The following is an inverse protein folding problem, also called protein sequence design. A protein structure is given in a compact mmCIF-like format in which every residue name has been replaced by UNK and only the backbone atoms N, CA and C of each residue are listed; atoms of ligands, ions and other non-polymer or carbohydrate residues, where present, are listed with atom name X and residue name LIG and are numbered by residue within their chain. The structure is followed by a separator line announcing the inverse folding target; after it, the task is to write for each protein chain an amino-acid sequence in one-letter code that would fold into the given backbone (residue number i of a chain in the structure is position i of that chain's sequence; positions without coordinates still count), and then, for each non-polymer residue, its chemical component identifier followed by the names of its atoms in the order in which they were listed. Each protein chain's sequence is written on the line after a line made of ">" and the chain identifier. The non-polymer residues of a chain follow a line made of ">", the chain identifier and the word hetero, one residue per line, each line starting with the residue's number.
data_IF_250160177668
#
_entry.id   IF_250160177668
#
_cell.length_a   1.000
_cell.length_b   1.000
_cell.length_c   1.000
_cell.angle_alpha   90.00
_cell.angle_beta   90.00
_cell.angle_gamma   90.00
#
_symmetry.space_group_name_H-M   'P 1'
#
loop_
_entity.id
_entity.type
_entity.pdbx_description
1 polymer ?
#
# COMPACT_ATOMS: atom_id res chain seq x y z
N UNK A 1 -23.31 -6.04 -21.58
CA UNK A 1 -23.21 -4.52 -20.20
C UNK A 1 -21.86 -4.33 -19.29
N UNK A 2 -21.36 -3.58 -20.12
CA UNK A 2 -19.92 -2.28 -19.50
C UNK A 2 -19.13 -3.16 -18.64
N UNK A 3 -18.28 -3.69 -19.24
CA UNK A 3 -16.63 -3.66 -18.78
C UNK A 3 -16.28 -1.94 -19.89
N UNK A 4 -15.76 -1.02 -19.32
CA UNK A 4 -14.75 -0.10 -19.69
C UNK A 4 -15.09 1.11 -18.68
N UNK A 5 -13.30 0.88 -18.66
CA UNK A 5 -12.87 2.41 -18.04
C UNK A 5 -12.63 3.28 -17.10
N UNK A 6 -12.43 2.88 -15.36
CA UNK A 6 -11.95 4.52 -15.17
C UNK A 6 -10.60 4.01 -15.44
N UNK A 7 -10.15 5.78 -15.70
CA UNK A 7 -9.04 6.29 -14.98
C UNK A 7 -9.11 7.50 -14.63
N UNK A 8 -8.80 7.72 -13.45
CA UNK A 8 -8.41 9.20 -12.95
C UNK A 8 -7.70 10.01 -13.34
N UNK A 9 -7.63 10.40 -14.78
CA UNK A 9 -7.03 10.80 -15.41
C UNK A 9 -7.13 12.60 -15.38
N UNK A 10 -6.69 13.05 -14.65
CA UNK A 10 -6.67 14.56 -15.11
C UNK A 10 -5.71 15.34 -13.94
N UNK A 11 -5.58 14.96 -12.80
CA UNK A 11 -4.68 15.58 -11.94
C UNK A 11 -3.10 14.54 -11.47
N UNK A 12 -2.99 13.73 -12.12
CA UNK A 12 -1.50 12.77 -11.90
C UNK A 12 -0.90 12.90 -13.28
N UNK A 13 -1.32 13.34 -14.14
CA UNK A 13 -0.13 13.45 -15.29
C UNK A 13 0.54 15.20 -15.71
N UNK A 14 -0.21 16.27 -14.64
CA UNK A 14 0.49 17.77 -14.74
C UNK A 14 1.90 17.56 -13.79
N UNK A 15 1.68 16.94 -12.73
CA UNK A 15 2.50 16.84 -11.31
C UNK A 15 3.99 16.16 -12.02
N UNK A 16 3.56 15.04 -13.30
CA UNK A 16 5.02 14.09 -13.41
C UNK A 16 6.05 14.70 -14.36
N UNK A 17 6.13 15.64 -15.02
CA UNK A 17 6.78 16.03 -15.38
C UNK A 17 7.92 17.14 -14.93
N UNK A 18 7.30 17.62 -13.60
CA UNK A 18 8.44 18.02 -12.42
C UNK A 18 9.07 17.41 -11.54
N UNK A 19 10.23 17.36 -11.47
CA UNK A 19 10.89 16.41 -10.70
C UNK A 19 10.79 17.01 -9.37
N UNK A 20 10.88 16.67 -7.89
CA UNK A 20 11.21 16.91 -7.06
C UNK A 20 11.65 17.94 -6.69
N UNK A 21 12.86 18.01 -6.52
CA UNK A 21 13.68 19.78 -6.86
C UNK A 21 12.85 20.75 -7.62
N UNK A 22 12.45 20.89 -8.68
CA UNK A 22 11.69 21.17 -9.49
C UNK A 22 10.56 22.05 -8.70
N UNK A 23 9.34 20.87 -7.92
CA UNK A 23 8.24 21.00 -7.48
C UNK A 23 8.54 21.91 -6.15
N UNK A 24 9.74 21.74 -5.64
CA UNK A 24 10.12 22.72 -4.88
C UNK A 24 10.23 24.14 -4.72
N UNK A 25 11.45 24.24 -6.27
CA UNK A 25 11.39 25.32 -6.89
C UNK A 25 10.39 26.30 -7.29
N UNK A 26 9.04 25.62 -7.88
CA UNK A 26 7.95 26.38 -8.37
C UNK A 26 7.12 26.78 -6.46
N UNK A 27 7.24 25.80 -5.52
CA UNK A 27 6.40 26.54 -4.41
C UNK A 27 7.67 27.55 -3.84
N UNK A 28 8.46 27.66 -3.87
CA UNK A 28 8.92 28.76 -3.47
C UNK A 28 9.47 29.57 -4.36
N UNK A 29 9.16 29.63 -5.51
CA UNK A 29 8.32 31.07 -6.74
C UNK A 29 7.22 31.68 -6.48
N UNK A 30 6.09 30.76 -6.00
CA UNK A 30 4.88 31.25 -5.57
C UNK A 30 4.73 31.94 -4.35
N UNK A 31 5.31 30.94 -3.69
CA UNK A 31 5.76 31.95 -1.54
C UNK A 31 6.48 33.12 -2.48
N UNK A 32 7.27 33.62 -3.01
CA UNK A 32 7.82 34.87 -2.92
C UNK A 32 7.23 35.67 -4.16
N UNK A 33 6.08 35.20 -4.92
CA UNK A 33 5.56 36.08 -5.89
C UNK A 33 4.29 36.74 -5.18
N UNK A 34 3.62 35.43 -3.51
CA UNK A 34 2.63 36.59 -3.24
C UNK A 34 2.88 37.09 -1.88
N UNK A 35 4.18 36.41 -1.66
CA UNK A 35 5.11 37.68 -0.44
C UNK A 35 5.21 39.06 -1.05
N UNK A 36 5.78 39.39 -2.09
CA UNK A 36 5.83 40.77 -3.43
C UNK A 36 4.45 41.08 -3.55
N UNK A 37 3.57 40.33 -3.86
CA UNK A 37 1.91 40.98 -3.84
C UNK A 37 1.61 41.56 -2.87
N UNK A 38 1.88 40.42 -1.56
CA UNK A 38 1.11 41.18 0.17
C UNK A 38 1.81 42.74 0.24
N UNK A 39 2.82 42.77 0.20
CA UNK A 39 4.02 43.81 0.33
C UNK A 39 3.09 45.06 -0.53
N UNK A 40 2.63 44.51 -1.59
CA UNK A 40 2.33 46.14 -2.64
C UNK A 40 1.10 46.20 -2.37
N UNK A 41 -0.54 44.78 -1.65
CA UNK A 41 -1.20 45.26 -1.25
C UNK A 41 -1.61 46.20 -0.46
N UNK A 42 -2.81 47.20 -0.03
CA UNK A 42 -3.03 47.77 0.90
C UNK A 42 -3.10 46.97 1.88
N UNK A 43 -3.16 47.05 3.03
CA UNK A 43 -4.23 46.65 4.55
C UNK A 43 -5.80 46.59 4.19
N UNK A 44 -6.02 44.89 4.42
CA UNK A 44 -7.35 44.73 4.50
C UNK A 44 -8.04 43.42 3.32
N UNK A 45 -6.86 43.65 2.07
CA UNK A 45 -7.31 42.62 0.91
C UNK A 45 -6.94 41.37 1.65
N UNK A 46 -7.81 39.95 1.33
CA UNK A 46 -6.95 38.89 1.84
C UNK A 46 -6.04 38.05 0.97
N UNK A 47 -5.11 38.78 0.66
CA UNK A 47 -3.98 37.73 -0.28
C UNK A 47 -3.24 36.40 -0.04
N UNK A 48 -3.41 36.34 1.68
CA UNK A 48 -2.95 35.34 2.47
C UNK A 48 -3.53 33.82 1.59
N UNK A 49 -4.73 33.60 0.74
CA UNK A 49 -5.66 32.83 0.40
C UNK A 49 -4.88 32.46 -0.70
N UNK A 50 -3.72 33.41 -1.11
CA UNK A 50 -2.80 32.60 -2.04
C UNK A 50 -1.61 32.07 -2.11
N UNK A 51 -1.67 32.29 -0.90
CA UNK A 51 -0.52 31.39 0.10
C UNK A 51 -1.18 29.83 0.16
N UNK A 52 -1.80 29.15 0.26
CA UNK A 52 -2.75 27.71 0.12
C UNK A 52 -2.50 27.38 -1.12
N UNK A 53 -2.29 27.98 -2.09
CA UNK A 53 -1.60 27.54 -3.70
C UNK A 53 -0.21 26.94 -3.23
N UNK A 54 0.83 27.61 -2.85
CA UNK A 54 2.30 26.33 -2.57
C UNK A 54 1.50 25.51 -1.26
N UNK A 55 1.10 25.84 -0.47
CA UNK A 55 0.65 24.44 0.55
C UNK A 55 -0.37 23.02 -0.01
N UNK A 56 -1.26 23.20 -0.86
CA UNK A 56 -1.70 22.51 -1.57
C UNK A 56 -0.62 21.76 -2.62
N UNK A 57 0.48 22.65 -3.50
CA UNK A 57 1.73 21.93 -3.85
C UNK A 57 2.18 21.36 -3.18
N UNK A 58 2.98 20.96 -2.05
CA UNK A 58 3.19 20.57 -1.05
C UNK A 58 2.37 18.79 -1.37
N UNK A 59 0.97 18.64 -1.33
CA UNK A 59 0.60 17.07 -1.55
C UNK A 59 0.93 16.71 -2.43
N UNK A 60 1.83 17.19 -3.83
CA UNK A 60 2.63 16.35 -4.85
C UNK A 60 3.42 15.85 -4.07
N UNK A 61 4.25 16.24 -3.11
CA UNK A 61 5.65 16.08 -2.06
C UNK A 61 5.68 14.77 -1.72
N UNK A 62 6.51 13.57 -1.82
CA UNK A 62 6.74 12.81 -0.56
C UNK A 62 7.34 12.86 0.78
N UNK A 63 8.00 13.68 0.62
CA UNK A 63 8.21 14.56 1.91
C UNK A 63 7.45 14.90 3.31
N UNK A 64 7.41 14.02 4.33
CA UNK A 64 6.59 14.22 5.43
C UNK A 64 6.13 15.27 5.87
N UNK A 65 7.45 16.18 5.96
CA UNK A 65 7.75 17.39 7.03
C UNK A 65 7.44 18.49 5.70
N UNK A 66 7.37 18.39 4.74
CA UNK A 66 7.28 19.66 3.61
C UNK A 66 5.76 20.22 4.00
N UNK A 67 4.57 19.75 4.27
CA UNK A 67 3.58 20.58 4.22
C UNK A 67 3.54 21.72 5.73
N UNK A 68 3.88 20.72 6.72
CA UNK A 68 3.90 21.76 8.24
C UNK A 68 4.61 22.86 7.75
N UNK A 69 5.97 22.72 7.75
CA UNK A 69 6.82 23.45 7.36
C UNK A 69 6.72 24.80 6.11
N UNK A 70 6.12 24.58 5.41
CA UNK A 70 5.29 25.35 4.57
C UNK A 70 4.57 26.25 5.06
N UNK A 71 3.55 25.34 5.59
CA UNK A 71 2.31 25.89 6.40
C UNK A 71 3.15 27.19 7.46
N UNK A 72 4.03 26.67 8.23
CA UNK A 72 4.83 27.72 9.78
C UNK A 72 5.65 29.29 8.89
N UNK A 73 6.01 28.63 7.37
CA UNK A 73 6.39 29.51 6.52
C UNK A 73 5.71 30.71 5.68
N UNK A 74 4.86 29.93 5.62
CA UNK A 74 3.53 30.96 5.08
C UNK A 74 3.09 31.75 6.42
N UNK A 75 2.44 31.23 7.29
CA UNK A 75 2.18 32.21 8.62
C UNK A 75 3.18 33.08 8.62
N UNK A 76 4.82 32.74 8.86
CA UNK A 76 5.34 33.86 9.77
C UNK A 76 5.51 34.79 8.40
N UNK A 77 5.57 34.34 6.91
CA UNK A 77 5.54 35.67 5.63
C UNK A 77 4.49 36.47 5.57
N UNK A 78 3.03 36.30 6.68
CA UNK A 78 1.52 36.75 6.16
C UNK A 78 1.81 37.76 7.70
N UNK A 79 2.27 37.18 8.72
CA UNK A 79 2.85 38.23 9.87
C UNK A 79 3.77 39.31 9.63
N UNK A 80 4.91 38.56 8.90
CA UNK A 80 5.77 39.87 8.36
C UNK A 80 5.49 41.10 7.04
N UNK A 81 4.47 40.65 6.21
CA UNK A 81 3.97 41.53 5.46
C UNK A 81 3.14 42.49 6.40
N UNK A 82 2.30 41.96 7.55
CA UNK A 82 2.06 43.04 7.77
C UNK A 82 2.32 44.24 8.62
N UNK A 83 3.64 43.97 8.85
CA UNK A 83 4.53 45.11 9.20
C UNK A 83 4.97 45.94 8.26
N UNK A 84 5.07 45.64 6.68
CA UNK A 84 5.64 45.85 5.84
C UNK A 84 4.41 46.47 5.31
N UNK A 85 3.14 46.06 5.09
CA UNK A 85 2.34 47.08 4.20
C UNK A 85 2.05 48.12 4.71
N UNK A 86 1.62 49.13 3.64
CA UNK A 86 0.76 50.03 4.02
C UNK A 86 -0.59 50.46 4.54
N UNK A 87 -0.89 51.17 5.33
CA UNK A 87 -1.92 51.20 5.76
C UNK A 87 -2.62 52.36 4.92
N UNK A 88 -4.11 51.58 4.79
CA UNK A 88 -5.15 52.38 4.20
C UNK A 88 -5.43 53.15 4.60
N UNK A 89 -5.53 54.47 4.26
CA UNK A 89 -6.52 55.39 4.24
C UNK A 89 -8.45 55.02 4.52
N UNK A 90 -8.86 55.38 5.69
CA UNK A 90 -10.16 55.17 5.83
C UNK A 90 -11.02 53.60 6.12
N UNK A 91 -10.22 52.28 6.20
CA UNK A 91 -10.27 51.37 6.08
C UNK A 91 -9.93 50.76 7.60
N UNK A 92 -11.14 50.24 8.65
CA UNK A 92 -11.16 49.60 10.52
C UNK A 92 -10.33 48.95 10.38
N UNK A 93 -9.42 49.35 11.39
CA UNK A 93 -7.92 48.54 12.12
C UNK A 93 -8.33 47.11 12.29
N UNK A 94 -9.30 46.59 12.31
CA UNK A 94 -9.71 45.17 12.95
C UNK A 94 -9.93 44.56 11.97
N UNK A 95 -10.19 45.22 10.45
CA UNK A 95 -10.85 44.29 9.31
C UNK A 95 -10.03 43.42 9.13
N UNK A 96 -8.27 43.74 8.88
CA UNK A 96 -6.56 43.31 8.87
C UNK A 96 -6.70 42.12 9.89
N UNK A 97 -6.88 42.53 11.05
CA UNK A 97 -6.60 41.88 11.90
C UNK A 97 -7.37 40.20 11.87
N UNK A 98 -8.86 40.38 12.27
CA UNK A 98 -9.67 39.41 11.58
C UNK A 98 -9.15 38.53 10.51
N UNK A 99 -8.87 39.34 9.62
CA UNK A 99 -8.83 38.89 8.07
C UNK A 99 -7.28 37.57 8.22
N UNK A 100 -6.20 37.96 8.80
CA UNK A 100 -5.04 37.61 9.52
C UNK A 100 -5.18 36.16 10.28
N UNK A 101 -6.16 36.69 11.18
CA UNK A 101 -6.53 35.27 12.32
C UNK A 101 -7.14 34.38 12.03
N UNK A 102 -7.55 34.02 10.41
CA UNK A 102 -8.24 32.95 9.64
C UNK A 102 -6.73 32.00 9.08
N UNK A 103 -6.10 32.74 8.81
CA UNK A 103 -4.66 32.16 8.10
C UNK A 103 -3.50 30.81 9.39
N UNK A 104 -3.49 31.56 10.60
CA UNK A 104 -3.86 30.88 12.10
C UNK A 104 -4.48 29.54 12.19
N UNK A 105 -5.13 29.37 11.90
CA UNK A 105 -6.34 28.21 11.68
C UNK A 105 -6.00 27.47 10.60
N UNK A 106 -6.10 27.89 9.46
CA UNK A 106 -6.53 27.69 8.19
C UNK A 106 -4.56 26.89 7.46
N UNK A 107 -3.96 27.04 7.78
CA UNK A 107 -2.72 27.06 6.99
C UNK A 107 -2.66 25.36 8.25
N UNK A 108 -2.50 25.43 9.37
CA UNK A 108 -2.07 24.20 10.15
C UNK A 108 -3.10 23.02 9.76
N UNK A 109 -4.70 23.53 9.81
CA UNK A 109 -5.68 22.79 9.19
C UNK A 109 -5.67 21.96 8.02
N UNK A 110 -5.13 23.36 6.66
CA UNK A 110 -4.65 22.40 5.57
C UNK A 110 -3.51 21.22 5.67
N UNK A 111 -2.66 22.01 6.07
CA UNK A 111 -1.68 21.25 6.30
C UNK A 111 -1.76 19.51 6.87
N UNK A 112 -2.22 19.94 8.26
CA UNK A 112 -2.90 18.11 9.28
C UNK A 112 -4.17 17.60 7.61
N UNK A 113 -4.95 17.95 6.90
CA UNK A 113 -5.47 17.44 6.10
C UNK A 113 -4.89 16.76 4.79
N UNK A 114 -3.44 17.80 4.80
CA UNK A 114 -3.16 17.38 3.44
C UNK A 114 -1.61 15.90 3.54
N UNK A 115 -1.29 16.27 4.95
CA UNK A 115 -0.77 15.57 6.07
C UNK A 115 -1.39 14.17 5.93
N UNK A 116 -2.90 13.90 6.54
CA UNK A 116 -3.76 12.95 6.46
C UNK A 116 -4.50 12.54 5.09
N UNK A 117 -4.40 13.30 4.48
CA UNK A 117 -4.64 12.74 2.56
C UNK A 117 -3.38 11.49 2.31
N UNK A 118 -2.34 11.84 2.28
CA UNK A 118 -1.42 11.35 2.60
C UNK A 118 -1.17 9.78 2.82
N UNK A 119 -1.53 9.91 4.48
CA UNK A 119 -1.30 8.76 5.34
C UNK A 119 -2.65 8.11 4.63
N UNK A 120 -3.64 8.14 4.60
CA UNK A 120 -4.52 7.39 3.71
C UNK A 120 -3.96 6.70 2.60
N UNK A 121 -3.72 7.26 1.57
CA UNK A 121 -3.31 7.04 0.24
C UNK A 121 -2.34 5.85 0.62
N UNK A 122 -1.31 6.02 1.67
CA UNK A 122 -0.33 4.94 1.36
C UNK A 122 -0.53 3.82 2.49
N UNK A 123 -1.72 3.73 3.85
CA UNK A 123 -2.51 2.95 4.42
C UNK A 123 -3.14 1.35 2.90
N UNK A 124 -3.94 2.76 2.42
CA UNK A 124 -4.57 1.81 0.87
C UNK A 124 -3.67 1.23 0.24
N UNK A 125 -2.54 1.62 -0.23
CA UNK A 125 -1.79 1.10 -1.40
C UNK A 125 -1.20 -0.16 -0.26
N UNK A 126 -0.71 0.12 0.87
CA UNK A 126 -0.37 -1.41 1.33
C UNK A 126 -1.33 -2.33 1.87
N UNK A 127 -2.43 -2.02 1.96
CA UNK A 127 -3.53 -2.82 2.55
C UNK A 127 -3.67 -3.55 1.00
N UNK A 128 -3.89 -2.57 -0.15
CA UNK A 128 -4.04 -3.48 -1.57
C UNK A 128 -2.92 -4.66 -2.02
N UNK A 129 -1.91 -3.62 -1.73
CA UNK A 129 -0.60 -4.61 -1.90
C UNK A 129 -0.91 -6.09 -1.29
N UNK A 130 -0.91 -6.00 0.18
CA UNK A 130 -0.79 -7.16 0.77
C UNK A 130 -2.31 -7.87 0.84
N UNK A 131 -3.12 -7.48 0.23
CA UNK A 131 -4.51 -8.50 0.09
C UNK A 131 -4.21 -9.09 -1.10
N UNK A 132 -3.57 -8.56 -2.16
CA UNK A 132 -3.06 -8.85 -3.47
C UNK A 132 -2.07 -10.35 -3.15
N UNK A 133 -1.07 -9.88 -2.32
CA UNK A 133 0.18 -11.11 -2.03
C UNK A 133 -1.08 -12.43 -1.65
N UNK A 134 -1.80 -11.95 -0.49
CA UNK A 134 -2.77 -12.96 0.41
C UNK A 134 -3.38 -13.83 -0.43
N UNK A 135 -3.98 -13.21 -1.40
CA UNK A 135 -4.89 -13.91 -2.73
C UNK A 135 -3.88 -14.56 -3.25
N UNK A 136 -2.58 -14.25 -4.17
CA UNK A 136 -1.83 -14.70 -4.76
C UNK A 136 -1.47 -16.41 -4.21
N UNK A 137 -0.88 -16.13 -2.56
CA UNK A 137 -0.59 -17.18 -1.52
C UNK A 137 -1.84 -17.93 -1.65
N UNK A 138 -2.80 -17.74 -1.33
CA UNK A 138 -3.77 -19.05 -1.01
C UNK A 138 -4.31 -19.54 -2.47
N UNK A 139 -4.29 -19.22 -4.13
CA UNK A 139 -4.31 -19.74 -4.87
C UNK A 139 -3.44 -20.49 -5.15
N UNK A 140 -1.89 -20.37 -4.82
CA UNK A 140 -0.95 -21.45 -4.91
C UNK A 140 -0.86 -22.52 -3.93
N UNK A 141 -1.34 -21.93 -2.87
CA UNK A 141 -1.40 -23.04 -1.82
C UNK A 141 -2.86 -23.99 -2.02
N UNK A 142 -3.40 -23.57 -2.47
CA UNK A 142 -4.77 -24.27 -3.08
C UNK A 142 -4.89 -25.00 -4.59
N UNK A 143 -4.41 -25.29 -5.44
CA UNK A 143 -3.33 -25.53 -6.53
C UNK A 143 -2.02 -26.65 -6.01
N UNK A 144 -1.51 -26.40 -5.20
CA UNK A 144 -0.75 -27.09 -4.95
C UNK A 144 -1.38 -28.55 -3.63
N UNK A 145 -2.39 -28.10 -2.89
CA UNK A 145 -3.33 -29.33 -2.74
C UNK A 145 -3.83 -29.94 -3.10
N UNK A 146 -4.78 -29.34 -4.35
CA UNK A 146 -4.84 -30.21 -5.66
C UNK A 146 -5.06 -31.01 -6.16
N UNK A 147 -3.33 -30.43 -6.63
CA UNK A 147 -2.66 -31.49 -7.28
C UNK A 147 -1.97 -32.09 -6.63
N UNK A 148 -1.77 -32.06 -5.28
CA UNK A 148 -1.26 -33.38 -3.85
C UNK A 148 -2.52 -34.71 -4.01
N UNK A 149 -3.54 -34.06 -3.82
CA UNK A 149 -4.81 -34.57 -3.93
C UNK A 149 -5.08 -35.84 -4.93
N UNK A 150 -4.39 -34.87 -6.48
CA UNK A 150 -4.76 -35.80 -7.56
C UNK A 150 -3.99 -37.06 -7.91
N UNK A 151 -2.87 -36.35 -7.51
CA UNK A 151 -1.26 -37.36 -7.17
C UNK A 151 -2.02 -38.58 -5.89
N UNK A 152 -2.10 -38.56 -5.17
CA UNK A 152 -2.70 -39.69 -4.28
C UNK A 152 -3.20 -40.18 -4.52
N UNK A 153 -4.40 -39.90 -5.14
CA UNK A 153 -6.06 -40.57 -5.58
C UNK A 153 -5.24 -41.57 -7.26
N UNK A 154 -4.13 -40.66 -7.98
CA UNK A 154 -3.39 -41.27 -8.51
C UNK A 154 -2.76 -42.86 -8.45
N UNK A 155 -2.20 -42.38 -6.98
CA UNK A 155 -1.13 -43.43 -6.73
C UNK A 155 -2.37 -44.71 -5.62
N UNK A 156 -3.46 -44.27 -5.30
CA UNK A 156 -3.80 -45.27 -4.61
C UNK A 156 -4.88 -45.72 -5.31
N UNK A 157 -5.69 -45.64 -6.40
CA UNK A 157 -6.35 -46.01 -7.66
C UNK A 157 -5.72 -46.70 -8.57
N UNK A 158 -4.46 -47.08 -8.43
CA UNK A 158 -3.65 -47.52 -9.66
C UNK A 158 -4.02 -48.73 -9.95
N UNK A 159 -4.21 -49.51 -10.94
CA UNK A 159 -4.79 -50.69 -11.30
C UNK A 159 -3.85 -52.00 -11.35
N UNK A 160 -2.50 -51.28 -10.35
CA UNK A 160 -1.28 -52.15 -9.85
C UNK A 160 -1.36 -51.69 -8.14
N UNK A 161 -0.90 -53.11 -7.90
CA UNK A 161 0.07 -52.69 -6.24
C UNK A 161 1.43 -51.50 -6.39
N UNK A 162 1.48 -50.54 -5.84
CA UNK A 162 2.61 -50.25 -5.43
C UNK A 162 2.83 -49.91 -3.83
N UNK A 163 4.10 -50.28 -3.86
CA UNK A 163 4.62 -50.62 -2.02
C UNK A 163 6.21 -49.56 -2.15
N UNK A 164 6.46 -49.34 -1.17
CA UNK A 164 8.02 -48.14 -1.19
C UNK A 164 8.67 -48.90 0.04
N UNK A 165 10.02 -49.21 0.03
CA UNK A 165 10.43 -50.04 0.73
C UNK A 165 11.58 -48.97 1.88
N UNK A 166 12.22 -48.96 2.93
CA UNK A 166 13.41 -47.89 3.39
C UNK A 166 14.21 -49.06 3.41
N UNK A 167 15.80 -48.13 3.58
CA UNK A 167 16.97 -49.49 3.54
C UNK A 167 16.55 -50.81 4.03
N UNK A 168 16.03 -51.16 5.20
CA UNK A 168 16.37 -52.34 5.59
C UNK A 168 14.49 -53.21 5.13
N UNK A 169 14.01 -53.25 4.35
CA UNK A 169 12.87 -53.73 3.70
C UNK A 169 11.77 -53.57 4.44
N UNK A 170 11.67 -52.71 5.37
CA UNK A 170 10.40 -52.02 6.38
C UNK A 170 9.46 -51.59 4.94
N UNK A 171 8.21 -51.78 5.17
CA UNK A 171 6.98 -50.90 4.46
C UNK A 171 6.77 -49.86 5.05
N UNK A 172 7.41 -48.34 3.71
CA UNK A 172 7.37 -46.76 4.29
C UNK A 172 6.14 -46.97 3.59
N UNK A 173 5.34 -46.82 2.82
CA UNK A 173 4.18 -46.78 1.62
C UNK A 173 3.78 -47.65 0.81
N UNK A 174 2.39 -47.78 0.80
CA UNK A 174 1.58 -48.80 0.09
C UNK A 174 -0.05 -47.94 -0.38
N UNK A 175 0.35 -48.22 -1.06
CA UNK A 175 -0.94 -47.82 -2.10
C UNK A 175 -2.29 -48.66 -1.50
N UNK A 176 -3.51 -48.02 -1.70
CA UNK A 176 -4.73 -48.58 -1.23
C UNK A 176 -5.44 -49.88 -2.06
N UNK A 177 -4.77 -50.35 -3.21
CA UNK A 177 -4.75 -51.44 -3.78
C UNK A 177 -4.96 -52.55 -3.33
N UNK A 178 -3.27 -52.19 -3.22
CA UNK A 178 -2.06 -53.49 -2.97
C UNK A 178 -2.86 -54.03 -1.74
N UNK A 179 -3.37 -52.78 -0.91
CA UNK A 179 -3.34 -53.32 0.90
C UNK A 179 -5.25 -53.95 0.86
N UNK A 180 -5.99 -53.30 -0.42
CA UNK A 180 -7.47 -54.30 -0.61
C UNK A 180 -7.35 -55.48 -0.76
N UNK A 181 -6.32 -55.69 -2.14
CA UNK A 181 -5.77 -57.19 -2.39
C UNK A 181 -5.23 -58.12 -1.53
N UNK A 182 -4.29 -57.56 -0.46
CA UNK A 182 -3.40 -58.47 0.43
C UNK A 182 -4.12 -58.75 1.49
N UNK A 183 -5.49 -58.06 1.83
CA UNK A 183 -6.69 -57.70 2.96
C UNK A 183 -6.14 -56.76 4.59
N UNK A 184 -5.11 -56.00 4.26
CA UNK A 184 -4.75 -55.25 5.33
C UNK A 184 -4.98 -53.89 5.24
N UNK A 185 -4.53 -53.17 6.55
CA UNK A 185 -4.93 -51.78 6.86
C UNK A 185 -3.09 -51.48 6.75
N UNK A 186 -3.11 -50.25 6.01
CA UNK A 186 -2.13 -48.53 6.46
C UNK A 186 -1.55 -49.12 7.84
N UNK A 187 -2.46 -49.51 8.75
CA UNK A 187 -2.06 -48.95 10.17
C UNK A 187 -1.16 -50.51 10.48
N UNK A 188 -1.45 -51.55 10.04
CA UNK A 188 -1.34 -52.76 10.41
C UNK A 188 0.42 -53.22 9.30
N UNK A 189 0.63 -52.87 8.39
CA UNK A 189 2.04 -53.11 7.62
C UNK A 189 3.06 -51.77 8.02
N UNK A 190 2.64 -50.56 7.28
CA UNK A 190 3.10 -49.31 7.65
C UNK A 190 4.32 -49.13 9.04
N UNK A 191 5.23 -49.26 8.50
CA UNK A 191 6.17 -48.57 9.49
C UNK A 191 6.46 -49.99 10.47
N UNK A 192 5.67 -50.79 10.54
CA UNK A 192 5.57 -52.02 11.26
C UNK A 192 6.08 -53.30 11.07
N UNK A 193 6.21 -53.79 9.83
CA UNK A 193 6.13 -55.05 9.17
C UNK A 193 7.10 -54.99 7.85
N UNK A 194 8.06 -55.84 7.73
CA UNK A 194 9.14 -56.09 6.58
C UNK A 194 8.60 -56.77 5.11
N UNK A 195 8.56 -56.14 4.37
CA UNK A 195 8.03 -56.77 2.73
C UNK A 195 7.88 -58.37 2.93
N UNK A 196 9.23 -59.28 3.19
CA UNK A 196 9.16 -60.38 3.38
C UNK A 196 8.35 -61.13 4.38
N UNK A 197 7.57 -60.78 5.64
CA UNK A 197 6.62 -61.17 5.94
C UNK A 197 5.52 -61.09 5.50
N UNK A 198 5.28 -60.51 4.38
CA UNK A 198 3.94 -60.39 3.50
C UNK A 198 3.72 -61.14 2.43
N UNK A 199 4.69 -61.65 2.11
CA UNK A 199 4.86 -62.86 0.91
C UNK A 199 5.25 -64.20 1.22
N UNK A 200 4.66 -64.98 0.43
CA UNK A 200 5.05 -66.38 0.84
C UNK A 200 6.70 -66.58 0.63
N UNK A 201 7.28 -68.11 1.59
CA UNK A 201 8.55 -68.39 1.54
C UNK A 201 9.38 -68.65 0.02
N UNK A 202 8.25 -68.92 -0.83
CA UNK A 202 9.07 -68.53 -2.27
C UNK A 202 9.38 -67.30 -2.61
N UNK A 203 9.10 -66.44 -2.21
CA UNK A 203 8.62 -64.99 -2.59
C UNK A 203 9.85 -63.82 -2.17
N UNK A 204 10.89 -64.88 -1.17
CA UNK A 204 12.11 -64.00 -0.37
C UNK A 204 13.11 -64.43 -1.41
N UNK A 205 13.28 -64.78 -2.35
CA UNK A 205 14.28 -65.79 -3.24
C UNK A 205 15.56 -64.17 -3.19
#
# INVERSE_FOLDING_TARGET
>A
MTSDGLPGLTTEKLTSRIGEPGLFAVIAALICGTFLLDCVTPLGVPVWVLYLLPLVLTSGTPRRWSSPIVAVICMALTFLGYALSTDMAGVPTWLPQINRSFSLIIFPLLAYLIDQQKRLTREWRKSAEMAAEQVALRERSQLLKKTAEEVQDLYDRAPCGYHSLDSTGLLVAMNQTELDWLGYTKDELIGKKRFTEVVTPAGVA
#
